data_IF_128930861840
#
_entry.id   IF_128930861840
#
_cell.length_a   1.000
_cell.length_b   1.000
_cell.length_c   1.000
_cell.angle_alpha   90.00
_cell.angle_beta   90.00
_cell.angle_gamma   90.00
#
_symmetry.space_group_name_H-M   'P 1'
#
loop_
_entity.id
_entity.type
_entity.pdbx_description
1 polymer ?
#
# COMPACT_ATOMS: atom_id res chain seq x y z
N UNK A 1 -10.27 56.12 -12.88
CA UNK A 1 -9.52 54.76 -12.66
C UNK A 1 -9.42 54.72 -11.19
N UNK A 2 -10.14 53.84 -10.25
CA UNK A 2 -9.48 53.69 -9.00
C UNK A 2 -8.21 52.80 -8.93
N UNK A 3 -7.55 53.46 -8.23
CA UNK A 3 -5.95 52.84 -8.53
C UNK A 3 -6.28 51.52 -7.82
N UNK A 4 -5.35 50.28 -8.64
CA UNK A 4 -4.91 49.16 -8.16
C UNK A 4 -5.02 48.92 -6.44
N UNK A 5 -4.43 49.91 -5.91
CA UNK A 5 -3.93 49.98 -4.33
C UNK A 5 -5.18 49.93 -3.95
N UNK A 6 -6.55 51.02 -3.86
CA UNK A 6 -7.54 50.54 -3.36
C UNK A 6 -8.72 49.91 -3.37
N UNK A 7 -8.33 48.94 -4.41
CA UNK A 7 -9.13 47.80 -4.97
C UNK A 7 -8.81 46.78 -3.85
N UNK A 8 -7.18 46.55 -3.97
CA UNK A 8 -6.78 46.00 -3.15
C UNK A 8 -7.26 45.80 -1.42
N UNK A 9 -6.73 47.24 -1.28
CA UNK A 9 -7.27 47.45 0.58
C UNK A 9 -8.85 47.32 0.29
N UNK A 10 -9.66 47.25 -0.19
CA UNK A 10 -11.07 47.24 0.00
C UNK A 10 -11.23 45.34 0.39
N UNK A 11 -10.35 44.32 -0.68
CA UNK A 11 -10.53 43.29 -0.51
C UNK A 11 -10.20 42.51 0.80
N UNK A 12 -8.90 43.70 1.25
CA UNK A 12 -8.49 42.90 2.58
C UNK A 12 -9.62 43.22 3.68
N UNK A 13 -10.23 44.24 3.88
CA UNK A 13 -11.30 44.91 4.51
C UNK A 13 -12.62 43.90 4.55
N UNK A 14 -12.89 42.82 3.53
CA UNK A 14 -13.73 42.07 3.34
C UNK A 14 -13.89 41.28 4.42
N UNK A 15 -15.16 41.13 5.34
CA UNK A 15 -15.38 40.26 6.25
C UNK A 15 -15.08 38.84 5.87
N UNK A 16 -14.99 38.47 4.43
CA UNK A 16 -15.26 36.94 4.14
C UNK A 16 -13.50 36.73 3.81
N UNK A 17 -12.78 37.57 3.34
CA UNK A 17 -11.57 37.91 3.27
C UNK A 17 -10.36 37.62 4.81
N UNK A 18 -11.46 38.21 5.67
CA UNK A 18 -10.66 38.40 7.25
C UNK A 18 -10.77 36.22 7.87
N UNK A 19 -12.11 36.04 7.31
CA UNK A 19 -12.38 34.50 7.36
C UNK A 19 -11.47 33.23 6.96
N UNK A 20 -11.31 34.31 5.14
CA UNK A 20 -10.85 32.76 4.28
C UNK A 20 -9.78 32.92 4.51
N UNK A 21 -8.41 34.24 4.58
CA UNK A 21 -7.39 33.97 4.67
C UNK A 21 -6.64 33.07 5.36
N UNK A 22 -7.00 33.33 7.18
CA UNK A 22 -6.51 32.35 8.10
C UNK A 22 -6.82 30.52 7.75
N UNK A 23 -7.96 30.40 7.57
CA UNK A 23 -8.41 29.14 7.01
C UNK A 23 -7.30 28.48 5.94
N UNK A 24 -7.24 29.39 5.04
CA UNK A 24 -6.21 28.91 3.87
C UNK A 24 -4.54 28.32 4.57
N UNK A 25 -4.19 29.04 5.58
CA UNK A 25 -3.02 28.72 5.96
C UNK A 25 -3.42 27.52 6.71
N UNK A 26 -4.45 27.59 7.34
CA UNK A 26 -4.42 26.09 8.07
C UNK A 26 -4.60 24.90 7.16
N UNK A 27 -5.51 24.99 5.74
CA UNK A 27 -5.47 24.12 4.91
C UNK A 27 -4.26 23.85 4.51
N UNK A 28 -3.18 24.22 4.00
CA UNK A 28 -2.03 24.64 4.15
C UNK A 28 -0.69 23.67 4.57
N UNK A 29 -1.18 24.55 6.03
CA UNK A 29 0.06 23.36 7.07
C UNK A 29 -1.08 22.12 7.64
N UNK A 30 -2.25 21.62 7.72
CA UNK A 30 -2.66 20.74 7.60
C UNK A 30 -2.47 19.25 6.47
N UNK A 31 -2.61 19.79 5.28
CA UNK A 31 -2.55 19.16 3.91
C UNK A 31 -0.74 18.39 3.60
N UNK A 32 0.08 19.47 4.62
CA UNK A 32 1.17 19.12 4.01
C UNK A 32 1.96 17.65 4.05
N UNK A 33 1.61 17.13 5.72
CA UNK A 33 2.21 15.85 6.10
C UNK A 33 1.39 14.45 4.96
N UNK A 34 0.44 14.88 4.72
CA UNK A 34 -0.11 13.89 3.25
C UNK A 34 0.54 14.12 2.10
N UNK A 35 0.86 15.27 1.29
CA UNK A 35 1.32 15.72 0.09
C UNK A 35 3.21 15.11 0.47
N UNK A 36 3.64 15.49 1.54
CA UNK A 36 4.87 14.69 1.90
C UNK A 36 5.54 13.60 1.76
N UNK A 37 4.27 12.59 2.96
CA UNK A 37 4.27 11.28 2.32
C UNK A 37 3.92 10.73 0.96
N UNK A 38 3.22 11.14 0.10
CA UNK A 38 3.27 10.93 -1.51
C UNK A 38 4.14 10.91 -2.11
N UNK A 39 4.80 12.49 -1.80
CA UNK A 39 6.27 12.85 -2.87
C UNK A 39 7.24 11.63 -2.19
N UNK A 40 7.17 11.19 -0.78
CA UNK A 40 8.23 9.91 -0.84
C UNK A 40 7.56 8.82 -1.14
N UNK A 41 6.65 8.34 -1.32
CA UNK A 41 5.76 6.85 -1.66
C UNK A 41 5.43 6.98 -3.20
N UNK A 42 5.84 8.31 -4.18
CA UNK A 42 5.31 8.39 -5.49
C UNK A 42 5.10 7.83 -6.53
N UNK A 43 6.47 6.75 -6.58
CA UNK A 43 6.61 5.13 -7.41
C UNK A 43 5.22 4.83 -6.96
N UNK A 44 4.98 4.14 -5.87
CA UNK A 44 3.99 3.33 -5.21
C UNK A 44 2.81 3.35 -5.14
N UNK A 45 2.03 4.96 -5.21
CA UNK A 45 1.05 5.44 -5.30
C UNK A 45 0.45 5.98 -6.12
N UNK A 46 -1.06 5.15 -6.13
CA UNK A 46 -1.89 6.39 -7.25
C UNK A 46 -1.83 7.94 -6.86
N UNK A 47 -2.30 8.71 -7.86
CA UNK A 47 -2.46 10.32 -8.02
C UNK A 47 -3.78 10.13 -7.01
N UNK A 48 -4.83 9.39 -7.76
CA UNK A 48 -6.59 9.02 -7.33
C UNK A 48 -6.08 8.93 -5.31
N UNK A 49 -5.29 8.16 -5.02
CA UNK A 49 -5.53 7.93 -3.45
C UNK A 49 -4.99 9.38 -2.52
N UNK A 50 -3.88 9.75 -3.59
CA UNK A 50 -3.91 11.13 -2.95
C UNK A 50 -5.00 11.98 -2.96
N UNK A 51 -5.74 12.35 -3.99
CA UNK A 51 -6.75 12.68 -4.33
C UNK A 51 -7.69 12.45 -3.09
N UNK A 52 -8.46 11.32 -2.88
CA UNK A 52 -9.06 10.47 -1.90
C UNK A 52 -8.94 10.73 -0.67
N UNK A 53 -7.53 10.72 -0.01
CA UNK A 53 -6.87 10.84 1.16
C UNK A 53 -6.86 12.48 1.31
N UNK A 54 -6.81 12.98 0.75
CA UNK A 54 -6.75 14.78 1.08
C UNK A 54 -7.87 15.36 0.86
N UNK A 55 -9.36 14.66 -0.15
CA UNK A 55 -10.31 15.10 0.56
C UNK A 55 -11.34 14.77 1.80
N UNK A 56 -10.51 13.73 2.46
CA UNK A 56 -11.01 13.50 3.64
C UNK A 56 -10.34 14.44 4.75
N UNK A 57 -9.17 14.78 4.33
CA UNK A 57 -8.17 15.65 4.92
C UNK A 57 -9.02 16.85 5.07
N UNK A 58 -9.13 17.37 3.79
CA UNK A 58 -9.88 18.83 3.99
C UNK A 58 -11.43 19.08 4.64
N UNK A 59 -11.96 17.90 5.01
CA UNK A 59 -12.82 17.92 5.67
C UNK A 59 -12.54 17.74 6.98
N UNK A 60 -12.03 17.26 7.55
CA UNK A 60 -11.65 17.17 8.86
C UNK A 60 -10.83 18.61 8.95
N UNK A 61 -9.97 19.26 8.60
CA UNK A 61 -9.14 20.53 8.79
C UNK A 61 -10.46 21.51 9.03
N UNK A 62 -11.44 21.30 7.86
CA UNK A 62 -12.70 22.70 8.19
C UNK A 62 -13.42 22.34 9.14
N UNK A 63 -14.07 20.79 9.51
CA UNK A 63 -14.31 20.59 10.95
C UNK A 63 -13.28 21.15 12.42
N UNK A 64 -12.15 20.66 12.27
CA UNK A 64 -11.35 21.38 13.35
C UNK A 64 -11.21 22.74 13.45
N UNK A 65 -11.07 23.66 12.20
CA UNK A 65 -10.89 25.07 12.29
C UNK A 65 -12.37 25.53 12.88
N UNK A 66 -13.76 24.61 12.50
CA UNK A 66 -15.06 25.59 12.69
C UNK A 66 -15.18 25.29 14.62
N UNK A 67 -14.83 23.99 14.80
CA UNK A 67 -14.83 23.81 16.84
C UNK A 67 -13.82 24.73 16.78
N UNK A 68 -12.38 25.36 16.58
CA UNK A 68 -11.76 26.25 16.94
C UNK A 68 -12.35 28.06 16.89
N UNK A 69 -13.12 28.20 15.28
CA UNK A 69 -13.90 29.51 15.71
C UNK A 69 -15.06 28.84 16.53
N UNK A 70 -15.71 28.94 16.57
CA UNK A 70 -16.99 28.44 17.79
C UNK A 70 -16.20 29.41 19.08
N UNK A 71 -15.25 27.94 19.31
CA UNK A 71 -14.51 28.01 20.84
C UNK A 71 -13.57 29.52 21.21
N UNK A 72 -13.47 29.93 20.07
CA UNK A 72 -12.72 31.43 19.87
C UNK A 72 -13.91 33.03 19.68
N UNK A 73 -14.73 32.42 20.04
CA UNK A 73 -15.72 33.02 19.55
C UNK A 73 -15.73 34.22 18.39
N UNK A 74 -16.02 33.07 17.16
CA UNK A 74 -15.11 33.95 15.93
C UNK A 74 -14.27 34.63 15.94
N UNK A 75 -13.44 34.15 16.55
CA UNK A 75 -11.84 35.42 16.35
C UNK A 75 -10.82 34.34 15.29
N UNK A 76 -10.87 34.92 14.28
CA UNK A 76 -10.48 33.60 12.95
C UNK A 76 -9.14 33.51 13.06
N UNK A 77 -8.41 34.64 13.30
CA UNK A 77 -6.66 34.00 13.60
C UNK A 77 -6.53 33.90 14.50
N UNK A 78 -7.12 33.62 15.51
CA UNK A 78 -6.87 32.49 17.04
C UNK A 78 -7.14 31.52 16.77
N UNK A 79 -8.61 30.90 15.88
CA UNK A 79 -9.60 29.87 15.58
C UNK A 79 -7.89 29.32 14.83
N UNK A 80 -7.47 29.69 13.75
CA UNK A 80 -6.61 29.41 13.09
C UNK A 80 -5.05 28.63 13.45
N UNK A 81 -4.73 29.45 14.30
CA UNK A 81 -3.84 28.99 15.29
C UNK A 81 -3.77 27.90 16.28
N UNK A 82 -4.91 27.92 16.93
CA UNK A 82 -5.50 26.74 17.68
C UNK A 82 -5.69 25.47 17.50
N UNK A 83 -6.48 25.62 15.90
CA UNK A 83 -6.58 24.79 14.88
C UNK A 83 -5.02 24.24 14.13
N UNK A 84 -4.40 24.70 13.93
CA UNK A 84 -3.04 24.12 13.22
C UNK A 84 -1.82 23.59 14.59
N UNK A 85 -2.44 24.71 15.78
CA UNK A 85 -1.47 23.80 16.77
C UNK A 85 -2.36 21.52 17.13
N UNK A 86 -3.36 21.72 17.16
CA UNK A 86 -4.61 20.91 16.98
C UNK A 86 -3.86 19.52 15.62
N UNK A 87 -3.90 19.90 14.49
CA UNK A 87 -3.24 19.61 13.14
C UNK A 87 -1.90 19.28 13.64
N UNK A 88 -1.40 20.02 13.82
CA UNK A 88 0.52 19.83 14.44
C UNK A 88 0.16 18.22 14.95
N UNK A 89 -0.33 17.96 16.37
CA UNK A 89 -0.42 17.52 17.50
C UNK A 89 -1.65 15.79 16.41
N UNK A 90 -2.17 16.07 16.35
CA UNK A 90 -3.03 15.36 14.94
C UNK A 90 -2.77 14.41 14.55
N UNK A 91 -1.30 14.96 13.51
CA UNK A 91 -0.42 14.25 12.50
C UNK A 91 0.64 13.86 12.91
N UNK A 92 1.03 13.66 14.29
CA UNK A 92 2.48 13.36 14.72
C UNK A 92 2.02 12.47 15.70
N UNK A 93 1.16 11.63 16.07
CA UNK A 93 0.83 10.76 17.22
C UNK A 93 1.35 9.91 16.77
N UNK A 94 0.97 9.44 15.78
CA UNK A 94 1.96 8.23 15.69
C UNK A 94 2.65 7.62 15.59
N UNK A 95 3.72 8.78 15.46
CA UNK A 95 5.16 9.07 15.30
C UNK A 95 5.84 8.72 16.86
N UNK A 96 4.79 9.53 17.46
CA UNK A 96 5.05 9.97 19.00
C UNK A 96 4.72 8.55 19.76
N UNK A 97 3.76 7.56 19.34
CA UNK A 97 3.39 6.49 19.83
C UNK A 97 4.46 5.42 19.39
N UNK A 98 4.91 5.52 17.98
CA UNK A 98 6.50 4.41 18.03
C UNK A 98 7.81 4.46 18.55
N UNK A 99 7.79 5.83 18.55
CA UNK A 99 9.06 6.39 19.07
C UNK A 99 8.79 5.78 20.63
N UNK A 100 7.46 5.64 21.59
CA UNK A 100 7.77 5.50 22.65
C UNK A 100 7.49 4.01 23.04
N UNK A 101 7.32 3.69 22.19
CA UNK A 101 6.37 1.61 21.86
C UNK A 101 8.22 1.33 22.04
N UNK A 102 8.93 2.05 20.91
CA UNK A 102 10.28 1.20 20.56
C UNK A 102 10.91 1.65 21.59
N UNK A 103 11.08 2.44 22.72
CA UNK A 103 11.83 2.02 24.03
C UNK A 103 11.56 1.99 25.05
N UNK A 104 10.28 0.66 24.87
CA UNK A 104 9.70 -0.07 26.09
C UNK A 104 9.00 0.26 27.05
N UNK A 105 8.41 2.14 26.93
CA UNK A 105 7.92 2.53 27.94
C UNK A 105 6.93 2.55 28.57
N UNK A 106 5.90 2.25 29.44
CA UNK A 106 4.98 2.04 30.35
C UNK A 106 3.70 2.69 29.32
N UNK A 107 4.40 3.81 28.78
CA UNK A 107 3.49 4.74 28.50
C UNK A 107 3.05 4.66 27.05
N UNK A 108 3.37 3.51 25.99
CA UNK A 108 3.40 2.60 25.26
C UNK A 108 1.81 2.30 24.72
N UNK A 109 0.99 3.16 25.53
CA UNK A 109 -0.51 2.12 25.74
C UNK A 109 -1.66 3.39 24.93
N UNK A 110 -2.39 2.98 23.54
CA UNK A 110 -3.12 4.56 23.32
C UNK A 110 -3.89 4.70 24.29
N UNK A 111 -4.67 4.80 24.93
CA UNK A 111 -5.43 4.56 26.24
C UNK A 111 -4.81 5.67 27.13
N UNK A 112 -3.96 5.82 27.21
CA UNK A 112 -2.69 6.16 28.43
C UNK A 112 -2.25 7.56 27.89
N UNK A 113 -1.59 7.61 26.43
CA UNK A 113 -0.60 8.73 25.73
C UNK A 113 -2.10 9.23 25.21
N UNK A 114 -2.84 8.77 24.53
CA UNK A 114 -3.89 10.21 23.66
C UNK A 114 -4.50 10.77 24.85
N UNK A 115 -4.76 10.46 25.46
CA UNK A 115 -5.60 11.68 26.62
C UNK A 115 -4.75 12.98 27.00
N UNK A 116 -3.20 12.16 27.49
CA UNK A 116 -2.27 12.58 27.52
C UNK A 116 -1.78 14.27 26.73
N UNK A 117 -1.54 13.41 25.62
CA UNK A 117 -1.49 13.81 24.07
C UNK A 117 -2.16 15.03 23.68
N UNK A 118 -3.59 14.92 23.98
CA UNK A 118 -4.76 15.77 23.65
C UNK A 118 -4.95 16.53 24.43
N UNK A 119 -4.12 16.65 26.02
CA UNK A 119 -4.15 18.04 26.86
C UNK A 119 -3.17 18.63 26.51
N UNK A 120 -2.35 18.46 26.10
CA UNK A 120 -0.75 18.79 26.23
C UNK A 120 -1.27 19.77 24.84
N UNK A 121 -1.76 19.06 23.42
CA UNK A 121 -2.59 20.11 22.38
C UNK A 121 -3.71 21.05 23.21
N UNK A 122 -4.13 20.64 23.73
CA UNK A 122 -5.56 21.55 24.10
C UNK A 122 -4.98 22.70 24.79
N UNK A 123 -3.80 22.44 25.33
CA UNK A 123 -3.47 23.41 26.59
C UNK A 123 -2.29 24.27 25.49
N UNK A 124 -1.41 23.83 24.71
CA UNK A 124 -0.64 24.90 24.07
C UNK A 124 -1.77 25.53 23.05
N UNK A 125 -2.46 24.84 22.25
CA UNK A 125 -3.19 25.79 21.83
C UNK A 125 -3.94 26.93 22.07
N UNK A 126 -4.73 27.07 23.81
CA UNK A 126 -4.98 27.61 24.59
C UNK A 126 -3.61 28.82 24.86
N UNK A 127 -2.45 28.40 25.30
CA UNK A 127 -1.51 29.23 25.50
C UNK A 127 -1.69 30.18 24.24
N UNK A 128 -1.54 29.67 23.34
CA UNK A 128 -0.99 30.42 21.76
C UNK A 128 -2.30 31.05 21.50
N UNK A 129 -3.38 31.12 21.44
CA UNK A 129 -4.38 32.21 21.77
C UNK A 129 -3.90 33.27 22.61
N UNK A 130 -3.12 32.99 23.44
CA UNK A 130 -3.01 34.36 24.65
C UNK A 130 -2.53 35.62 23.83
N UNK A 131 -1.18 35.18 22.98
CA UNK A 131 0.01 36.15 22.30
C UNK A 131 -1.08 37.20 21.99
N UNK A 132 0.44 38.14 21.86
CA UNK A 132 -1.01 39.49 21.55
C UNK A 132 -0.85 39.63 20.00
N UNK A 133 -1.77 40.55 19.06
CA UNK A 133 -2.14 40.25 18.43
C UNK A 133 -1.17 40.55 17.03
N UNK A 134 -0.54 41.46 17.67
CA UNK A 134 0.76 42.16 16.71
C UNK A 134 1.89 41.43 16.03
N UNK A 135 2.21 40.00 16.97
CA UNK A 135 3.15 39.54 16.28
C UNK A 135 2.73 38.38 15.78
N UNK A 136 1.35 37.94 16.47
CA UNK A 136 0.65 36.64 15.11
C UNK A 136 0.33 36.89 13.99
N UNK A 137 -0.40 38.00 13.87
CA UNK A 137 -0.31 38.29 11.81
C UNK A 137 0.83 38.06 11.02
N UNK A 138 2.19 38.43 11.54
CA UNK A 138 3.32 38.50 10.69
C UNK A 138 3.94 36.87 11.06
N UNK A 139 4.04 36.17 11.94
CA UNK A 139 4.29 35.13 11.84
C UNK A 139 3.59 33.75 11.42
N UNK A 140 2.09 34.12 11.48
CA UNK A 140 1.11 33.00 10.88
C UNK A 140 1.15 33.13 9.28
N UNK A 141 1.41 35.16 8.64
CA UNK A 141 1.85 35.41 6.60
C UNK A 141 2.84 34.25 6.87
N UNK A 142 3.95 34.27 7.62
CA UNK A 142 5.38 33.94 7.26
C UNK A 142 5.52 32.06 7.19
N UNK A 143 4.45 31.51 8.41
CA UNK A 143 4.24 30.11 8.30
C UNK A 143 3.25 29.64 7.19
N UNK A 144 2.05 30.12 6.79
CA UNK A 144 1.34 30.12 5.69
C UNK A 144 2.25 30.43 3.97
N UNK A 145 3.14 31.07 4.02
CA UNK A 145 4.08 30.90 2.95
C UNK A 145 4.98 30.09 3.15
N UNK A 146 5.37 29.56 3.94
CA UNK A 146 6.65 28.37 4.28
C UNK A 146 5.85 27.15 3.71
N UNK A 147 4.35 26.59 4.16
CA UNK A 147 4.06 26.20 3.80
C UNK A 147 3.27 25.78 2.40
N UNK A 148 2.83 27.22 1.80
CA UNK A 148 2.70 26.78 0.58
C UNK A 148 3.83 26.30 -0.22
N UNK A 149 5.27 27.14 -0.40
CA UNK A 149 6.07 26.51 -0.49
C UNK A 149 6.68 25.29 -0.69
N UNK A 150 6.53 24.59 0.76
CA UNK A 150 6.87 23.08 0.98
C UNK A 150 5.67 22.27 0.37
N UNK A 151 4.36 22.88 0.02
CA UNK A 151 3.46 21.82 -0.84
C UNK A 151 4.04 22.02 -2.29
N UNK A 152 4.00 23.16 -2.66
CA UNK A 152 4.50 23.55 -4.19
C UNK A 152 5.68 22.85 -4.56
N UNK A 153 6.66 22.91 -3.65
CA UNK A 153 8.08 21.87 -3.82
C UNK A 153 7.45 20.59 -4.27
N UNK A 154 6.86 20.10 -2.85
CA UNK A 154 6.37 18.27 -2.62
C UNK A 154 5.91 18.03 -3.80
N UNK A 155 4.75 18.53 -4.44
CA UNK A 155 3.94 18.26 -5.50
C UNK A 155 4.70 18.55 -6.98
N UNK A 156 5.49 20.14 -7.15
CA UNK A 156 6.50 20.03 -8.19
C UNK A 156 7.47 18.55 -8.55
N UNK A 157 8.02 18.21 -7.52
CA UNK A 157 9.29 17.44 -7.43
C UNK A 157 8.30 15.55 -7.63
N UNK A 158 7.26 15.68 -7.17
CA UNK A 158 6.64 14.30 -7.99
C UNK A 158 6.34 14.30 -9.63
N UNK A 159 6.39 15.20 -10.10
CA UNK A 159 6.07 15.38 -12.04
C UNK A 159 6.96 14.49 -12.67
N UNK A 160 7.84 14.33 -12.40
CA UNK A 160 8.66 13.43 -13.06
C UNK A 160 8.63 11.85 -12.97
N UNK A 161 7.70 11.42 -11.55
CA UNK A 161 7.58 10.24 -11.51
C UNK A 161 6.03 9.96 -12.20
N UNK A 162 5.48 10.64 -11.98
CA UNK A 162 4.21 10.89 -12.57
C UNK A 162 4.05 10.99 -13.77
N UNK A 163 4.93 11.30 -14.89
CA UNK A 163 5.11 11.01 -16.06
C UNK A 163 5.47 10.12 -16.24
N UNK A 164 6.36 9.63 -15.57
CA UNK A 164 6.97 8.13 -16.16
C UNK A 164 5.84 7.05 -15.95
N UNK A 165 5.31 7.33 -14.60
CA UNK A 165 4.01 6.38 -14.44
C UNK A 165 3.24 6.52 -15.90
N UNK A 166 2.85 7.56 -16.19
CA UNK A 166 1.97 7.95 -17.34
C UNK A 166 2.71 7.19 -19.02
N UNK A 167 4.08 7.56 -18.92
CA UNK A 167 4.52 7.23 -19.93
C UNK A 167 5.02 5.31 -20.09
N UNK A 168 5.20 4.81 -19.14
CA UNK A 168 5.16 2.98 -18.58
C UNK A 168 3.44 2.75 -19.28
N UNK A 169 2.42 3.18 -18.40
CA UNK A 169 1.26 2.27 -18.70
C UNK A 169 0.51 2.86 -20.25
N UNK A 170 1.30 3.61 -21.03
CA UNK A 170 1.20 3.71 -22.23
C UNK A 170 1.87 2.91 -22.88
N UNK A 171 3.35 2.64 -22.97
CA UNK A 171 4.14 1.75 -23.76
C UNK A 171 3.66 0.37 -23.70
N UNK A 172 3.36 0.04 -22.01
CA UNK A 172 2.57 -1.52 -21.97
C UNK A 172 0.92 -1.74 -22.68
N UNK A 173 0.98 -0.90 -23.63
CA UNK A 173 -0.29 -1.17 -24.59
C UNK A 173 -0.07 -1.60 -25.54
N UNK A 174 1.30 -1.88 -26.30
CA UNK A 174 0.99 -2.64 -27.08
C UNK A 174 2.09 -4.04 -27.17
N UNK A 175 1.46 -4.42 -27.74
CA UNK A 175 1.80 -6.25 -27.81
C UNK A 175 3.15 -6.19 -28.55
N UNK A 176 4.44 -6.85 -27.59
CA UNK A 176 5.27 -7.68 -28.15
C UNK A 176 5.19 -8.37 -29.02
N UNK A 177 5.44 -7.86 -30.48
CA UNK A 177 5.78 -9.31 -31.85
C UNK A 177 6.51 -9.94 -31.31
N UNK A 178 5.93 -11.15 -31.22
CA UNK A 178 6.62 -12.57 -30.97
C UNK A 178 6.45 -13.27 -31.96
N UNK A 179 7.50 -14.14 -32.99
CA UNK A 179 7.57 -14.77 -33.85
C UNK A 179 6.29 -15.74 -33.67
N UNK A 180 5.46 -16.22 -34.35
CA UNK A 180 4.32 -17.13 -34.11
C UNK A 180 5.28 -18.49 -34.67
N UNK A 181 5.70 -19.74 -33.81
CA UNK A 181 6.37 -20.79 -33.67
C UNK A 181 4.88 -22.11 -34.06
N UNK A 182 4.84 -22.57 -35.45
CA UNK A 182 4.07 -23.32 -35.54
C UNK A 182 4.23 -24.86 -34.40
N UNK A 183 3.31 -25.14 -33.86
CA UNK A 183 2.73 -26.06 -32.83
C UNK A 183 3.14 -26.91 -33.44
N UNK A 184 3.70 -28.47 -32.54
CA UNK A 184 4.28 -29.77 -33.34
C UNK A 184 2.82 -30.66 -33.51
N UNK A 185 1.91 -29.80 -33.33
CA UNK A 185 0.51 -30.65 -33.59
C UNK A 185 0.31 -31.90 -32.28
N UNK A 186 1.30 -31.86 -31.00
CA UNK A 186 1.40 -32.57 -29.83
C UNK A 186 0.34 -32.23 -29.12
N UNK A 187 -0.72 -32.45 -28.13
CA UNK A 187 -1.03 -31.88 -26.96
C UNK A 187 -0.24 -31.98 -25.73
N UNK A 188 -0.48 -30.29 -25.51
CA UNK A 188 0.55 -29.54 -24.85
C UNK A 188 0.16 -29.69 -23.40
N UNK A 189 0.98 -29.87 -22.38
CA UNK A 189 0.67 -29.95 -21.31
C UNK A 189 0.28 -28.37 -20.97
N UNK A 190 -0.65 -27.94 -19.40
CA UNK A 190 -0.85 -26.91 -19.04
C UNK A 190 0.39 -27.13 -18.25
N UNK A 191 0.96 -25.75 -17.90
CA UNK A 191 1.66 -24.97 -17.45
C UNK A 191 1.81 -24.23 -16.04
N UNK A 192 1.90 -24.81 -15.37
CA UNK A 192 1.38 -24.02 -13.54
C UNK A 192 2.75 -23.36 -13.22
N UNK A 193 3.34 -21.76 -13.08
CA UNK A 193 4.17 -20.97 -12.25
C UNK A 193 3.69 -20.43 -11.31
N UNK A 194 3.68 -21.32 -10.31
CA UNK A 194 3.33 -20.83 -8.78
C UNK A 194 4.31 -20.28 -8.09
N UNK A 195 4.28 -18.96 -7.15
CA UNK A 195 5.12 -18.05 -6.50
C UNK A 195 4.42 -17.80 -5.53
N UNK A 196 5.31 -18.33 -4.25
CA UNK A 196 4.91 -17.74 -2.71
C UNK A 196 5.82 -16.55 -2.19
N UNK A 197 5.84 -15.76 -1.80
CA UNK A 197 6.57 -14.97 -1.21
C UNK A 197 6.88 -14.88 -0.37
N UNK A 198 8.43 -14.74 0.46
CA UNK A 198 8.82 -15.09 1.90
C UNK A 198 8.33 -16.34 2.08
N UNK A 199 8.35 -17.98 1.15
CA UNK A 199 8.06 -19.26 1.60
C UNK A 199 9.83 -19.38 1.78
N UNK A 200 10.13 -19.77 2.96
CA UNK A 200 11.29 -20.28 3.71
C UNK A 200 11.36 -21.61 3.18
N UNK A 201 12.45 -22.23 2.51
CA UNK A 201 12.88 -23.31 2.40
C UNK A 201 13.08 -23.94 3.50
N UNK A 202 12.53 -25.14 3.20
CA UNK A 202 12.45 -27.11 3.97
C UNK A 202 13.50 -26.81 4.98
N UNK A 203 14.64 -26.79 5.02
CA UNK A 203 16.28 -26.30 5.68
C UNK A 203 16.16 -25.68 6.97
N UNK A 204 16.31 -24.61 6.23
CA UNK A 204 16.03 -23.50 7.35
C UNK A 204 14.55 -23.74 8.70
N UNK A 205 13.57 -24.17 8.06
CA UNK A 205 12.36 -24.15 8.32
C UNK A 205 12.28 -25.63 9.69
N UNK A 206 13.12 -26.44 9.08
CA UNK A 206 13.09 -28.01 9.89
C UNK A 206 14.73 -27.35 10.37
N UNK A 207 15.48 -26.99 10.53
CA UNK A 207 17.11 -26.84 11.14
C UNK A 207 16.35 -26.00 12.49
N UNK A 208 16.05 -24.27 12.05
CA UNK A 208 16.44 -23.62 13.07
C UNK A 208 14.88 -23.08 13.93
N UNK A 209 13.53 -23.11 12.70
CA UNK A 209 12.01 -22.99 13.61
C UNK A 209 12.10 -24.39 14.53
N UNK A 210 12.54 -25.66 14.04
CA UNK A 210 11.93 -27.17 14.07
C UNK A 210 10.34 -26.96 13.83
N UNK A 211 9.90 -27.00 13.07
CA UNK A 211 8.32 -26.65 12.35
C UNK A 211 8.20 -28.52 12.11
N UNK A 212 7.22 -28.98 12.82
CA UNK A 212 7.17 -30.35 12.41
C UNK A 212 6.33 -30.15 11.21
N UNK A 213 5.78 -29.52 10.64
CA UNK A 213 5.24 -29.55 9.08
C UNK A 213 5.84 -29.88 8.23
N UNK A 214 6.96 -29.35 8.05
CA UNK A 214 8.01 -29.78 7.01
C UNK A 214 8.33 -30.83 6.15
N UNK A 215 8.81 -32.20 7.35
CA UNK A 215 8.20 -33.77 6.28
C UNK A 215 7.29 -34.24 6.17
N UNK A 216 6.16 -33.85 6.71
CA UNK A 216 5.14 -34.85 6.25
C UNK A 216 4.49 -33.53 5.17
N UNK A 217 4.76 -32.35 4.69
CA UNK A 217 4.38 -31.37 3.63
C UNK A 217 5.09 -32.13 2.34
N UNK A 218 6.66 -31.82 2.68
CA UNK A 218 7.55 -32.72 1.60
C UNK A 218 7.56 -33.86 1.18
N UNK A 219 6.91 -35.12 2.40
CA UNK A 219 6.57 -36.32 1.92
C UNK A 219 5.37 -36.26 0.85
N UNK A 220 4.36 -35.80 1.38
CA UNK A 220 2.91 -35.16 0.52
C UNK A 220 3.41 -35.02 -0.75
N UNK A 221 4.50 -34.24 -1.27
CA UNK A 221 5.13 -33.26 -2.42
C UNK A 221 5.28 -34.43 -3.34
N UNK A 222 5.98 -35.56 -2.51
CA UNK A 222 7.05 -36.44 -3.28
C UNK A 222 5.62 -37.83 -4.11
N UNK A 223 4.93 -38.12 -2.95
CA UNK A 223 3.97 -38.44 -2.95
C UNK A 223 2.94 -38.20 -4.50
N UNK A 224 3.29 -36.98 -4.79
CA UNK A 224 2.48 -36.48 -5.69
C UNK A 224 3.06 -36.39 -7.09
N UNK A 225 4.36 -36.92 -7.07
CA UNK A 225 5.70 -36.93 -8.20
C UNK A 225 6.12 -35.45 -8.45
N UNK A 226 6.19 -34.85 -7.16
CA UNK A 226 6.91 -33.61 -7.31
C UNK A 226 8.44 -34.07 -7.24
N UNK A 227 9.50 -33.17 -7.71
CA UNK A 227 11.29 -33.31 -7.73
C UNK A 227 10.81 -31.69 -6.17
N UNK A 228 11.34 -32.48 -5.29
CA UNK A 228 11.57 -31.25 -4.03
C UNK A 228 12.97 -30.83 -4.25
N UNK A 229 13.52 -29.42 -4.30
CA UNK A 229 15.20 -29.61 -4.28
C UNK A 229 15.23 -28.94 -2.77
N UNK A 230 15.78 -29.01 -1.81
CA UNK A 230 16.46 -28.61 -0.49
C UNK A 230 17.04 -27.60 -0.48
N UNK A 231 17.98 -27.91 -1.58
CA UNK A 231 19.18 -26.76 -1.04
C UNK A 231 19.34 -25.69 -2.07
N UNK A 232 18.34 -24.70 -1.91
CA UNK A 232 17.76 -23.64 -2.75
C UNK A 232 18.41 -22.15 -2.30
N UNK A 233 19.09 -21.57 -2.89
CA UNK A 233 19.43 -20.44 -2.55
C UNK A 233 18.96 -19.12 -3.84
N UNK A 234 18.07 -17.91 -3.34
CA UNK A 234 17.81 -16.92 -4.22
C UNK A 234 19.76 -16.48 -4.10
N UNK A 235 19.52 -15.32 -5.40
CA UNK A 235 20.34 -14.48 -5.57
C UNK A 235 20.16 -13.57 -4.90
N UNK A 236 19.12 -13.20 -4.66
CA UNK A 236 18.70 -11.59 -4.06
C UNK A 236 17.66 -11.89 -3.09
N UNK A 237 17.32 -10.83 -2.53
CA UNK A 237 16.29 -10.40 -1.47
C UNK A 237 14.87 -9.57 -1.93
N UNK A 238 15.33 -9.00 -3.12
CA UNK A 238 14.37 -8.49 -3.56
C UNK A 238 13.16 -9.00 -4.75
N UNK A 239 12.13 -9.06 -4.27
CA UNK A 239 11.27 -9.54 -4.71
C UNK A 239 10.50 -8.95 -6.52
N UNK A 240 11.11 -7.42 -6.57
CA UNK A 240 10.67 -7.09 -8.12
C UNK A 240 12.19 -7.64 -8.92
N UNK A 241 13.22 -7.46 -8.29
CA UNK A 241 14.79 -7.68 -8.95
C UNK A 241 14.55 -9.35 -9.06
N UNK A 242 14.30 -10.82 -8.43
CA UNK A 242 14.29 -11.76 -8.52
C UNK A 242 13.60 -12.04 -10.00
N UNK A 243 12.19 -11.43 -10.09
CA UNK A 243 10.92 -12.21 -10.80
C UNK A 243 11.02 -11.39 -11.88
N UNK A 244 11.48 -10.15 -12.03
CA UNK A 244 12.40 -9.66 -13.62
C UNK A 244 12.98 -11.00 -14.19
N UNK A 245 14.59 -11.34 -13.51
CA UNK A 245 15.46 -11.99 -14.02
C UNK A 245 14.53 -13.19 -14.31
N UNK A 246 13.98 -13.79 -13.43
CA UNK A 246 13.18 -15.32 -13.54
C UNK A 246 12.26 -15.23 -14.60
N UNK A 247 11.50 -14.30 -14.55
CA UNK A 247 10.41 -14.17 -16.08
C UNK A 247 11.21 -13.38 -17.50
N UNK A 248 12.07 -13.27 -17.67
CA UNK A 248 13.33 -13.01 -18.35
C UNK A 248 14.45 -13.89 -18.73
N UNK A 249 14.88 -14.78 -18.14
CA UNK A 249 16.13 -15.48 -18.53
C UNK A 249 17.30 -14.59 -18.32
N UNK A 250 17.58 -13.57 -17.19
CA UNK A 250 18.48 -12.83 -17.87
C UNK A 250 18.96 -12.35 -16.28
N UNK A 251 20.33 -12.72 -16.15
CA UNK A 251 20.95 -12.56 -14.79
C UNK A 251 21.73 -10.93 -15.00
N UNK A 252 21.11 -9.98 -13.64
CA UNK A 252 21.84 -8.86 -13.81
C UNK A 252 22.05 -8.43 -12.07
N UNK A 253 22.66 -7.80 -11.89
CA UNK A 253 22.80 -6.83 -10.76
C UNK A 253 21.58 -6.47 -9.90
N UNK A 254 21.09 -6.43 -8.61
CA UNK A 254 19.75 -5.50 -8.12
C UNK A 254 20.82 -4.46 -7.92
N UNK A 255 20.10 -3.56 -8.45
CA UNK A 255 20.36 -2.02 -8.78
C UNK A 255 19.47 -0.67 -7.95
N UNK A 256 19.67 -0.41 -6.89
CA UNK A 256 18.75 0.60 -6.27
C UNK A 256 18.30 1.50 -6.93
N UNK A 257 17.53 1.83 -6.86
CA UNK A 257 15.92 3.21 -7.30
C UNK A 257 15.65 2.63 -9.16
N UNK A 258 15.89 1.49 -9.72
CA UNK A 258 15.15 0.62 -10.52
C UNK A 258 14.01 0.26 -10.78
N UNK A 259 13.12 0.56 -9.85
CA UNK A 259 12.05 -0.80 -9.35
C UNK A 259 11.09 -0.31 -10.95
N UNK A 260 11.09 0.83 -11.46
CA UNK A 260 10.31 0.72 -12.49
C UNK A 260 10.76 0.07 -13.59
N UNK A 261 11.87 0.09 -14.10
CA UNK A 261 12.58 -1.28 -14.66
C UNK A 261 11.96 -2.44 -14.50
N UNK A 262 12.06 -3.16 -13.51
CA UNK A 262 11.50 -4.07 -13.01
C UNK A 262 10.54 -4.46 -13.30
N UNK A 263 9.49 -3.41 -12.81
CA UNK A 263 8.15 -3.20 -13.43
C UNK A 263 7.86 -4.04 -14.83
N UNK A 264 8.79 -3.09 -15.66
CA UNK A 264 8.47 -3.42 -16.73
C UNK A 264 8.79 -4.63 -17.62
N UNK A 265 9.53 -5.13 -16.87
CA UNK A 265 10.33 -6.79 -17.15
C UNK A 265 9.17 -7.80 -16.94
N UNK A 266 8.76 -7.22 -15.75
CA UNK A 266 7.54 -8.57 -15.01
C UNK A 266 6.56 -8.50 -15.87
N UNK A 267 5.80 -6.77 -16.44
CA UNK A 267 4.96 -6.83 -16.94
C UNK A 267 4.73 -7.31 -18.70
N UNK A 268 5.82 -7.09 -19.17
CA UNK A 268 5.97 -7.38 -20.46
C UNK A 268 7.35 -8.77 -20.38
N UNK A 269 6.95 -9.31 -20.01
CA UNK A 269 8.11 -11.08 -19.80
C UNK A 269 8.13 -11.77 -20.69
N UNK A 270 9.51 -12.40 -20.90
CA UNK A 270 9.89 -13.25 -22.30
C UNK A 270 9.08 -14.68 -21.62
N UNK A 271 8.93 -15.29 -20.73
CA UNK A 271 8.58 -16.68 -20.72
C UNK A 271 6.66 -15.89 -20.74
N UNK A 272 6.40 -15.41 -20.46
CA UNK A 272 4.45 -15.16 -21.69
C UNK A 272 4.83 -14.99 -22.78
N UNK A 273 5.98 -14.42 -23.11
CA UNK A 273 6.04 -13.87 -24.52
C UNK A 273 6.51 -15.07 -25.48
N UNK A 274 6.82 -15.81 -25.01
CA UNK A 274 7.23 -17.36 -25.58
C UNK A 274 6.31 -18.17 -25.41
N UNK A 275 5.91 -18.41 -24.25
CA UNK A 275 5.00 -19.91 -24.10
C UNK A 275 3.30 -19.32 -25.36
N UNK A 276 3.35 -17.99 -25.59
CA UNK A 276 2.08 -17.40 -26.04
C UNK A 276 2.57 -17.39 -27.55
N UNK A 277 3.75 -17.65 -28.27
CA UNK A 277 4.24 -17.84 -29.65
C UNK A 277 4.21 -19.10 -29.61
N UNK A 278 4.23 -20.18 -29.21
CA UNK A 278 3.30 -21.53 -28.89
C UNK A 278 2.01 -22.20 -28.91
N UNK A 279 1.33 -21.23 -29.06
CA UNK A 279 0.00 -21.15 -28.84
C UNK A 279 -0.41 -21.51 -27.25
N UNK A 280 0.00 -21.14 -26.30
CA UNK A 280 -0.54 -21.31 -24.91
C UNK A 280 -1.30 -19.95 -25.01
N UNK A 281 -2.70 -20.24 -24.08
CA UNK A 281 -3.38 -19.03 -23.49
C UNK A 281 -3.32 -18.99 -22.16
N UNK A 282 -2.26 -17.61 -21.98
CA UNK A 282 -1.16 -16.89 -20.73
C UNK A 282 -2.85 -16.89 -19.77
N UNK A 283 -2.20 -17.00 -18.47
CA UNK A 283 -3.07 -16.66 -17.33
C UNK A 283 -2.46 -15.91 -16.39
N UNK A 284 -2.76 -14.82 -15.53
CA UNK A 284 -2.44 -14.58 -14.74
C UNK A 284 -3.06 -14.15 -13.03
N UNK A 285 -2.39 -14.06 -12.55
CA UNK A 285 -3.45 -14.29 -10.71
C UNK A 285 -2.35 -13.01 -10.55
N UNK A 286 -2.54 -11.30 -10.98
CA UNK A 286 -1.77 -10.58 -10.25
C UNK A 286 -2.13 -9.98 -9.03
N UNK A 287 -1.87 -10.34 -8.05
CA UNK A 287 -2.25 -9.55 -6.58
C UNK A 287 -0.90 -8.58 -6.35
N UNK A 288 -0.02 -8.72 -7.13
CA UNK A 288 1.42 -8.15 -6.72
C UNK A 288 1.12 -6.93 -7.15
N UNK A 289 0.34 -6.51 -8.14
CA UNK A 289 -0.23 -4.97 -8.96
C UNK A 289 -1.28 -4.30 -8.27
N UNK A 290 -2.17 -5.10 -7.75
CA UNK A 290 -2.75 -4.51 -6.66
C UNK A 290 -1.96 -3.56 -5.25
N UNK A 291 -0.83 -4.61 -4.52
CA UNK A 291 0.18 -3.74 -3.55
C UNK A 291 0.87 -2.61 -3.57
N UNK A 292 0.67 -2.54 -5.44
CA UNK A 292 1.38 -1.39 -5.96
C UNK A 292 0.79 -0.75 -6.71
N UNK A 293 -0.32 -0.02 -6.49
CA UNK A 293 -1.50 0.27 -7.79
C UNK A 293 -0.52 1.14 -8.68
N UNK A 294 0.41 1.56 -8.55
CA UNK A 294 1.13 2.31 -9.59
C UNK A 294 2.19 1.66 -10.76
N UNK A 295 1.83 -0.03 -10.73
CA UNK A 295 2.15 -1.19 -11.47
C UNK A 295 1.83 -1.11 -12.68
N UNK A 296 2.12 -1.57 -13.56
CA UNK A 296 1.63 -1.94 -14.95
C UNK A 296 0.78 -3.62 -14.56
N UNK A 297 0.17 -3.87 -15.03
CA UNK A 297 -0.38 -5.30 -14.76
C UNK A 297 0.18 -6.10 -16.33
N UNK A 298 0.40 -7.22 -15.56
CA UNK A 298 1.01 -8.42 -16.48
C UNK A 298 0.22 -8.40 -17.99
N UNK A 299 1.37 -8.34 -18.69
CA UNK A 299 0.80 -8.42 -20.26
C UNK A 299 0.26 -9.95 -20.39
N UNK A 300 -0.92 -10.32 -19.67
CA UNK A 300 -1.35 -11.54 -20.33
C UNK A 300 -3.19 -12.07 -20.72
N UNK A 301 -3.06 -13.08 -21.64
CA UNK A 301 -4.79 -13.30 -22.31
C UNK A 301 -5.91 -12.96 -21.20
N UNK A 302 -5.75 -13.41 -20.08
CA UNK A 302 -6.14 -13.47 -19.21
C UNK A 302 -5.90 -12.87 -17.62
N UNK A 303 -6.29 -11.87 -16.89
CA UNK A 303 -5.78 -11.84 -15.92
C UNK A 303 -6.45 -11.63 -14.47
N UNK A 304 -6.83 -12.12 -13.69
CA UNK A 304 -7.36 -12.33 -12.48
C UNK A 304 -6.66 -11.22 -11.08
N UNK A 305 -7.31 -10.01 -11.08
CA UNK A 305 -7.02 -9.35 -9.73
C UNK A 305 -7.75 -9.45 -8.72
N UNK A 306 -7.61 -8.38 -7.70
CA UNK A 306 -8.45 -8.04 -6.53
C UNK A 306 -9.65 -7.13 -7.09
N UNK A 307 -10.97 -7.61 -7.45
CA UNK A 307 -11.78 -7.29 -7.35
C UNK A 307 -11.93 -5.57 -6.74
N UNK A 308 -12.05 -4.68 -7.72
CA UNK A 308 -12.11 -3.07 -6.89
C UNK A 308 -13.93 -3.19 -6.70
N UNK A 309 -14.60 -4.03 -6.72
CA UNK A 309 -15.92 -4.01 -5.88
C UNK A 309 -16.03 -4.68 -5.29
N UNK A 310 -14.99 -5.31 -4.51
CA UNK A 310 -14.88 -6.13 -3.64
C UNK A 310 -14.24 -4.83 -2.24
N UNK A 311 -13.58 -4.22 -2.78
CA UNK A 311 -13.01 -2.90 -1.85
C UNK A 311 -14.10 -2.03 -1.89
N UNK A 312 -15.29 -2.04 -1.07
CA UNK A 312 -15.92 -1.16 -0.54
C UNK A 312 -15.48 0.33 -0.48
N UNK A 313 -16.24 1.23 -0.52
CA UNK A 313 -16.06 3.10 -0.96
C UNK A 313 -14.73 3.58 0.19
N UNK A 314 -15.37 2.75 1.11
CA UNK A 314 -14.60 2.65 2.53
C UNK A 314 -12.92 2.58 2.47
N UNK A 315 -12.97 1.43 2.17
CA UNK A 315 -12.23 0.42 1.96
C UNK A 315 -10.63 1.17 0.83
N UNK A 316 -11.58 2.14 -0.14
CA UNK A 316 -10.31 2.71 -1.09
C UNK A 316 -10.17 4.19 -0.22
N UNK A 317 -10.40 4.46 0.95
CA UNK A 317 -9.81 5.76 1.94
C UNK A 317 -9.10 5.13 2.17
N UNK A 318 -8.65 3.84 2.79
CA UNK A 318 -7.78 3.22 3.89
C UNK A 318 -7.20 2.36 2.84
N UNK A 319 -6.97 2.04 1.90
CA UNK A 319 -5.39 1.80 0.88
C UNK A 319 -4.30 1.96 1.85
N UNK A 320 -2.79 0.74 1.01
CA UNK A 320 -1.96 1.29 1.95
C UNK A 320 -1.57 2.78 2.19
N UNK A 321 -1.37 3.62 1.22
CA UNK A 321 -1.51 5.21 1.39
C UNK A 321 -2.37 5.73 2.42
N UNK A 322 -3.61 5.15 2.43
CA UNK A 322 -4.30 5.45 3.31
C UNK A 322 -4.34 5.31 4.62
N UNK A 323 -3.60 3.97 4.89
CA UNK A 323 -3.34 3.25 5.95
C UNK A 323 -2.01 4.14 6.70
N UNK A 324 -1.13 4.50 6.01
CA UNK A 324 0.50 5.11 6.23
C UNK A 324 -0.21 6.63 6.65
N UNK A 325 -0.98 7.06 6.34
CA UNK A 325 -1.35 8.44 6.90
C UNK A 325 -2.28 8.25 8.12
N UNK A 326 -3.31 7.45 8.43
CA UNK A 326 -3.48 7.21 9.40
C UNK A 326 -3.19 6.59 10.28
N UNK A 327 -2.10 5.53 10.38
CA UNK A 327 -1.10 5.07 11.37
C UNK A 327 0.05 6.45 11.63
N UNK A 328 0.19 7.35 11.05
CA UNK A 328 0.40 8.57 11.79
C UNK A 328 0.03 9.57 12.31
N UNK A 329 -0.88 9.43 12.49
CA UNK A 329 -2.07 10.17 13.25
C UNK A 329 -3.34 9.97 14.24
N UNK A 330 -4.09 10.82 15.17
CA UNK A 330 -4.47 10.10 16.02
C UNK A 330 -5.72 9.19 15.82
N UNK A 331 -5.86 9.10 14.87
CA UNK A 331 -7.22 7.92 14.02
C UNK A 331 -6.40 6.45 14.54
N UNK A 332 -5.13 6.72 15.08
CA UNK A 332 -4.34 5.15 14.88
C UNK A 332 -4.67 4.64 16.17
N UNK A 333 -4.60 5.92 16.95
CA UNK A 333 -5.12 5.41 18.93
C UNK A 333 -6.56 4.53 18.59
N UNK A 334 -7.52 4.60 17.69
CA UNK A 334 -8.91 3.70 17.62
C UNK A 334 -8.74 2.62 16.38
N UNK A 335 -7.72 2.31 15.74
CA UNK A 335 -7.03 1.35 15.06
C UNK A 335 -7.59 -0.31 15.20
N UNK A 336 -7.30 -0.61 16.45
CA UNK A 336 -8.41 -1.79 17.20
C UNK A 336 -9.73 -1.42 17.25
N UNK A 337 -10.19 -0.66 17.49
CA UNK A 337 -11.82 -0.24 17.55
C UNK A 337 -12.44 -0.53 16.26
N UNK A 338 -11.74 -0.38 15.19
CA UNK A 338 -12.36 -0.50 14.02
C UNK A 338 -11.81 -1.46 12.63
N UNK A 339 -10.91 -1.94 13.11
CA UNK A 339 -9.91 -3.53 12.55
C UNK A 339 -9.32 -2.42 11.28
N UNK A 340 -9.24 -1.35 11.40
CA UNK A 340 -8.95 -0.26 10.06
C UNK A 340 -7.75 -1.16 9.17
N UNK A 341 -6.96 -2.28 10.10
CA UNK A 341 -5.96 -2.96 9.15
C UNK A 341 -6.45 -4.09 8.66
N UNK A 342 -7.51 -5.20 9.03
CA UNK A 342 -8.27 -5.82 8.56
C UNK A 342 -9.33 -5.44 7.51
N UNK A 343 -9.48 -4.15 7.40
CA UNK A 343 -10.35 -3.27 5.85
C UNK A 343 -9.19 -3.36 4.94
N UNK A 344 -7.86 -3.10 5.13
CA UNK A 344 -6.41 -2.88 4.03
C UNK A 344 -6.40 -4.33 3.93
N UNK A 345 -6.51 -5.37 4.37
CA UNK A 345 -5.96 -6.73 4.11
C UNK A 345 -7.04 -7.74 3.49
N UNK A 346 -8.15 -7.19 4.32
CA UNK A 346 -9.32 -7.64 3.39
C UNK A 346 -9.29 -8.83 2.12
N UNK A 347 -9.13 -7.98 0.69
CA UNK A 347 -9.16 -7.86 -0.25
C UNK A 347 -7.79 -8.88 -0.65
N UNK A 348 -6.75 -8.85 -0.22
CA UNK A 348 -5.68 -9.23 -0.09
C UNK A 348 -6.05 -10.79 0.17
N UNK A 349 -6.65 -11.28 1.46
CA UNK A 349 -7.48 -12.18 2.08
C UNK A 349 -8.03 -13.07 1.04
N UNK A 350 -9.15 -12.26 0.76
CA UNK A 350 -9.93 -12.53 -0.66
C UNK A 350 -9.21 -13.26 -1.61
N UNK A 351 -8.54 -12.51 -2.36
CA UNK A 351 -7.71 -12.80 -3.93
C UNK A 351 -6.97 -14.29 -3.39
N UNK A 352 -6.55 -14.58 -2.06
CA UNK A 352 -5.50 -15.73 -2.10
C UNK A 352 -6.52 -16.85 -1.89
N UNK A 353 -7.96 -16.82 -1.27
CA UNK A 353 -8.39 -17.90 -1.57
C UNK A 353 -9.46 -18.05 -2.42
N UNK A 354 -9.93 -16.73 -3.10
CA UNK A 354 -10.60 -16.90 -4.76
C UNK A 354 -9.25 -17.38 -5.66
N UNK A 355 -8.03 -16.99 -5.51
CA UNK A 355 -6.93 -17.63 -6.02
C UNK A 355 -6.89 -19.35 -6.33
N UNK A 356 -7.33 -19.74 -5.28
CA UNK A 356 -7.43 -21.31 -4.87
C UNK A 356 -8.32 -21.59 -5.33
N UNK A 357 -9.77 -21.11 -5.69
CA UNK A 357 -10.76 -21.51 -6.03
C UNK A 357 -10.49 -21.71 -7.51
N UNK A 358 -10.66 -20.89 -8.31
CA UNK A 358 -10.00 -20.43 -9.70
C UNK A 358 -9.28 -21.39 -10.05
N UNK A 359 -8.59 -21.86 -9.97
CA UNK A 359 -7.08 -22.74 -9.75
C UNK A 359 -7.77 -23.73 -10.24
N UNK A 360 -8.78 -24.28 -9.40
CA UNK A 360 -9.50 -25.57 -10.30
C UNK A 360 -10.38 -25.49 -10.98
N UNK A 361 -11.53 -24.55 -11.61
CA UNK A 361 -12.21 -24.23 -11.97
C UNK A 361 -11.45 -23.09 -13.24
N UNK A 362 -10.80 -23.97 -14.26
CA UNK A 362 -10.27 -23.15 -15.36
C UNK A 362 -10.47 -24.04 -16.78
N UNK A 363 -11.99 -24.46 -16.69
CA UNK A 363 -12.65 -25.30 -17.88
C UNK A 363 -13.12 -23.97 -18.95
N UNK A 364 -13.34 -22.47 -18.84
CA UNK A 364 -13.54 -21.80 -19.99
C UNK A 364 -12.31 -21.22 -20.43
N UNK A 365 -11.30 -21.56 -20.01
CA UNK A 365 -10.17 -21.08 -20.69
C UNK A 365 -9.04 -22.35 -21.73
N UNK A 366 -9.40 -21.86 -22.85
CA UNK A 366 -8.62 -22.85 -23.75
C UNK A 366 -6.97 -23.35 -23.78
N UNK A 367 -7.06 -24.69 -23.68
CA UNK A 367 -5.63 -25.04 -23.30
C UNK A 367 -5.13 -25.24 -24.69
N UNK A 368 -4.02 -25.22 -24.91
CA UNK A 368 -2.72 -25.17 -23.27
C UNK A 368 -2.99 -24.28 -22.89
N UNK A 369 -2.42 -24.15 -21.47
CA UNK A 369 -2.82 -22.89 -20.26
C UNK A 369 -1.08 -22.78 -19.66
N UNK A 370 -0.71 -21.64 -19.92
CA UNK A 370 0.11 -20.86 -18.86
C UNK A 370 -0.08 -20.12 -17.96
N UNK A 371 -0.38 -20.67 -16.78
CA UNK A 371 -0.63 -20.12 -15.62
C UNK A 371 0.26 -19.43 -14.70
N UNK A 372 0.32 -18.46 -14.28
CA UNK A 372 1.24 -17.36 -13.56
C UNK A 372 0.42 -16.76 -12.47
N UNK A 373 0.98 -17.27 -11.25
CA UNK A 373 0.47 -17.17 -9.92
C UNK A 373 1.62 -16.35 -9.05
N UNK A 374 1.52 -14.91 -8.31
CA UNK A 374 2.35 -14.45 -7.48
C UNK A 374 1.67 -14.16 -6.45
N UNK A 375 1.67 -15.01 -5.12
CA UNK A 375 1.06 -14.96 -3.84
C UNK A 375 2.04 -14.22 -2.65
N UNK A 376 0.98 -13.16 -2.78
CA UNK A 376 1.62 -12.87 -1.04
C UNK A 376 1.81 -13.72 0.32
N UNK A 377 2.00 -15.00 0.30
CA UNK A 377 1.82 -15.84 1.38
C UNK A 377 2.94 -16.49 1.03
N UNK A 378 3.79 -17.04 2.21
CA UNK A 378 3.76 -16.28 3.95
C UNK A 378 4.11 -15.25 4.30
N UNK A 379 4.07 -13.77 3.63
CA UNK A 379 4.36 -12.84 3.73
C UNK A 379 3.38 -11.95 4.47
N UNK A 380 3.92 -11.13 4.85
CA UNK A 380 3.28 -10.26 5.92
C UNK A 380 2.43 -9.35 5.71
N UNK A 381 1.15 -9.19 5.26
CA UNK A 381 0.83 -9.62 7.10
C UNK A 381 0.36 -11.12 7.30
N UNK A 382 0.80 -11.33 8.37
CA UNK A 382 0.76 -12.62 8.96
C UNK A 382 -0.25 -12.76 9.41
N UNK A 383 -1.90 -12.98 8.79
CA UNK A 383 -3.16 -13.15 8.92
C UNK A 383 -3.51 -13.99 9.82
N UNK A 384 -2.90 -15.20 10.15
CA UNK A 384 -3.28 -16.32 10.31
C UNK A 384 -2.41 -17.06 11.32
N UNK A 385 -2.77 -17.72 12.31
CA UNK A 385 -2.23 -18.21 12.92
C UNK A 385 -1.99 -20.26 12.56
N UNK A 386 -1.19 -20.97 13.08
CA UNK A 386 -0.67 -22.51 12.84
C UNK A 386 -2.23 -23.15 12.97
N UNK A 387 -3.33 -22.99 13.56
CA UNK A 387 -4.52 -23.42 12.83
C UNK A 387 -5.57 -22.74 12.00
N UNK A 388 -4.99 -21.79 11.14
CA UNK A 388 -6.20 -21.24 10.48
C UNK A 388 -6.65 -20.19 11.09
N UNK A 389 -6.75 -19.78 12.46
CA UNK A 389 -7.74 -18.95 12.99
C UNK A 389 -7.25 -17.52 12.72
N UNK A 390 -8.06 -16.38 12.54
CA UNK A 390 -7.85 -14.87 11.77
C UNK A 390 -6.91 -14.34 13.33
N UNK A 391 -5.60 -14.03 13.19
CA UNK A 391 -4.99 -13.57 14.43
C UNK A 391 -5.86 -11.72 14.78
N UNK A 392 -5.27 -10.89 15.27
CA UNK A 392 -5.57 -9.46 15.56
C UNK A 392 -4.83 -8.69 15.01
N UNK A 393 -5.28 -7.44 14.21
CA UNK A 393 -4.46 -6.88 13.29
C UNK A 393 -3.40 -6.29 13.71
N UNK A 394 -3.14 -6.10 14.89
CA UNK A 394 -1.86 -5.76 15.89
C UNK A 394 -0.87 -6.70 15.93
N UNK A 395 -1.03 -7.95 15.47
CA UNK A 395 0.23 -9.26 15.30
C UNK A 395 0.16 -9.03 13.78
N UNK A 396 -0.34 -8.71 12.61
CA UNK A 396 -0.12 -8.76 11.42
C UNK A 396 1.50 -8.39 10.57
N UNK A 397 2.45 -8.35 11.55
CA UNK A 397 3.55 -7.46 11.27
C UNK A 397 4.51 -7.91 12.51
N UNK A 398 4.35 -8.84 13.42
CA UNK A 398 5.05 -9.65 14.67
C UNK A 398 5.41 -10.49 13.81
N UNK A 399 7.14 -10.38 13.65
CA UNK A 399 7.66 -11.97 13.13
C UNK A 399 7.23 -13.35 14.08
N UNK A 400 7.21 -13.04 15.47
CA UNK A 400 6.78 -14.37 16.29
C UNK A 400 5.32 -15.22 15.41
N UNK A 401 4.80 -14.58 14.81
CA UNK A 401 3.52 -15.50 13.91
C UNK A 401 3.99 -15.83 12.93
N UNK A 402 5.01 -15.49 11.98
CA UNK A 402 5.35 -16.13 10.43
C UNK A 402 5.25 -17.34 10.43
N UNK A 403 6.34 -18.28 11.50
CA UNK A 403 6.52 -19.73 11.84
C UNK A 403 4.87 -20.33 11.57
N UNK A 404 3.94 -19.88 12.67
CA UNK A 404 3.00 -20.36 12.51
C UNK A 404 1.75 -20.00 11.18
N UNK A 405 2.22 -19.17 10.20
CA UNK A 405 1.57 -18.51 9.07
C UNK A 405 2.30 -19.10 8.28
N UNK A 406 3.56 -19.48 8.56
CA UNK A 406 3.67 -20.27 7.05
C UNK A 406 3.49 -21.98 6.60
N UNK A 407 2.88 -22.85 8.23
CA UNK A 407 2.88 -23.74 8.62
C UNK A 407 1.45 -23.66 7.96
N UNK A 408 0.54 -23.25 7.84
CA UNK A 408 -1.21 -22.56 7.83
C UNK A 408 -0.88 -23.12 6.41
N UNK A 409 0.16 -21.42 5.56
CA UNK A 409 0.34 -22.00 4.74
C UNK A 409 0.17 -22.74 3.26
N UNK A 410 1.27 -24.48 3.78
CA UNK A 410 1.02 -25.04 4.14
C UNK A 410 -0.16 -25.87 3.12
N UNK A 411 -1.06 -25.78 4.02
CA UNK A 411 -2.65 -26.13 3.44
C UNK A 411 -3.14 -25.57 2.91
N UNK A 412 -2.80 -24.16 2.38
CA UNK A 412 -3.40 -23.59 1.26
C UNK A 412 -2.82 -23.85 0.28
N UNK A 413 -1.52 -24.42 -0.14
CA UNK A 413 -0.74 -24.88 -1.54
C UNK A 413 -1.20 -26.38 -1.44
N UNK A 414 -1.45 -26.76 -0.20
CA UNK A 414 -2.12 -28.40 -0.83
C UNK A 414 -3.26 -28.05 -1.77
N UNK A 415 -4.40 -27.41 -0.94
CA UNK A 415 -5.76 -27.09 -1.90
C UNK A 415 -5.28 -26.71 -2.94
N UNK A 416 -4.67 -25.94 -3.63
CA UNK A 416 -4.40 -25.34 -4.78
C UNK A 416 -3.57 -26.34 -5.82
N UNK A 417 -2.83 -27.03 -5.11
CA UNK A 417 -2.33 -28.64 -5.84
C UNK A 417 -3.31 -29.06 -5.97
N UNK A 418 -4.06 -29.79 -4.86
CA UNK A 418 -4.83 -30.70 -5.79
C UNK A 418 -6.21 -29.98 -6.23
N UNK A 419 -6.15 -28.98 -5.68
CA UNK A 419 -7.38 -28.35 -7.25
C UNK A 419 -6.85 -28.39 -8.24
N UNK A 420 -5.47 -28.22 -8.66
CA UNK A 420 -5.10 -28.24 -10.07
C UNK A 420 -5.01 -29.59 -10.66
N UNK A 421 -4.85 -30.30 -9.94
CA UNK A 421 -4.49 -32.06 -9.91
C UNK A 421 -6.15 -32.90 -10.17
N UNK A 422 -7.28 -32.19 -9.86
CA UNK A 422 -8.20 -32.37 -10.29
C UNK A 422 -9.35 -32.03 -11.66
N UNK A 423 -8.22 -31.28 -11.91
CA UNK A 423 -9.18 -29.92 -13.37
C UNK A 423 -7.99 -30.42 -14.50
N UNK A 424 -6.74 -31.33 -14.03
CA UNK A 424 -6.07 -31.72 -15.03
C UNK A 424 -6.76 -33.41 -15.78
N UNK A 425 -7.26 -33.26 -17.07
CA UNK A 425 -7.67 -34.32 -17.30
C UNK A 425 -6.44 -35.56 -17.22
N UNK A 426 -6.79 -36.94 -17.30
CA UNK A 426 -5.83 -37.70 -16.89
C UNK A 426 -5.34 -38.65 -18.12
#
# INVERSE_FOLDING_TARGET
MKSRSTVLQSMFHSRAFQLLYPMAAVLLFGIYPVVYFYRKNVALVLLSSLGRVLLVYLVVIVIVYAVCLLLTRFKALKAAIAASVFMLFFNTYGIVYNFILNKDLVLARHYTLLPLYLLVAVYLAWLVTRLKKKYTRGVWSAIAILFLLLNLVSLISSIPAEISKARFARANKGNVPVALVESSGEKQPDIYYLVFDEFTGFKPMREYWHTPEVDPFKQWLLDKGFFVAEDVHSSGTSTLHQMSIRLNYVDYPDIPDQEEKYYNLIANNQAMAFVKARGYTTVAFDEVSWLYQAMPKINADVVYNIDPDEISDFGMIFDDFGVLITNNTMVYAFSNLYQLEDFGYRPHRNFIFSTVDHLGNMEDIPQPRFIYSHLMIPHRPYMYDRTGALLDAEFYRDWDYYEGYWAYSLGIIQQMVDNILADADP
#
